data_IF_407241752831
#
_entry.id   IF_407241752831
#
_cell.length_a   1.000
_cell.length_b   1.000
_cell.length_c   1.000
_cell.angle_alpha   90.00
_cell.angle_beta   90.00
_cell.angle_gamma   90.00
#
_symmetry.space_group_name_H-M   'P 1'
#
loop_
_entity.id
_entity.type
_entity.pdbx_description
1 polymer ?
#
# COMPACT_ATOMS: atom_id res chain seq x y z
N UNK A 1 -22.24 3.68 -32.94
CA UNK A 1 -21.54 5.35 -31.91
C UNK A 1 -20.78 5.66 -33.03
N UNK A 2 -20.55 7.05 -33.29
CA UNK A 2 -19.02 7.46 -34.20
C UNK A 2 -18.04 7.53 -33.37
N UNK A 3 -16.85 6.87 -34.04
CA UNK A 3 -15.80 7.01 -33.29
C UNK A 3 -15.06 8.40 -33.60
N UNK A 4 -15.43 9.62 -33.41
CA UNK A 4 -14.48 10.78 -33.77
C UNK A 4 -12.80 10.62 -33.81
N UNK A 5 -12.36 10.08 -33.06
CA UNK A 5 -10.85 10.09 -33.21
C UNK A 5 -10.40 9.13 -34.23
N UNK A 6 -11.41 7.99 -34.57
CA UNK A 6 -10.55 7.32 -35.45
C UNK A 6 -11.01 8.24 -36.78
N UNK A 7 -12.27 8.68 -37.16
CA UNK A 7 -12.33 9.38 -38.29
C UNK A 7 -11.32 10.35 -38.52
N UNK A 8 -10.47 11.33 -37.61
CA UNK A 8 -9.51 11.90 -37.54
C UNK A 8 -8.50 11.29 -37.99
N UNK A 9 -8.03 10.10 -37.47
CA UNK A 9 -6.92 9.49 -37.88
C UNK A 9 -6.76 8.89 -39.30
N UNK A 10 -8.00 8.46 -39.41
CA UNK A 10 -7.91 8.12 -40.94
C UNK A 10 -7.94 9.37 -42.26
N UNK A 11 -8.36 10.50 -41.51
CA UNK A 11 -8.23 11.93 -42.38
C UNK A 11 -6.86 12.19 -42.88
N UNK A 12 -6.16 12.24 -41.32
CA UNK A 12 -4.56 12.19 -41.68
C UNK A 12 -3.91 11.37 -42.25
N UNK A 13 -4.11 9.97 -42.49
CA UNK A 13 -3.84 8.66 -43.07
C UNK A 13 -3.69 9.30 -44.23
N UNK A 14 -4.93 9.67 -44.64
CA UNK A 14 -5.83 9.79 -46.21
C UNK A 14 -4.43 10.64 -46.98
N UNK A 15 -4.54 12.08 -46.27
CA UNK A 15 -3.96 13.64 -46.38
C UNK A 15 -1.96 12.78 -46.32
N UNK A 16 -1.75 12.05 -45.72
CA UNK A 16 -0.04 11.75 -45.71
C UNK A 16 0.48 11.11 -46.93
N UNK A 17 -0.98 10.04 -47.00
CA UNK A 17 -0.78 8.77 -48.08
C UNK A 17 -1.08 9.45 -49.31
N UNK A 18 -1.96 10.35 -49.56
CA UNK A 18 -2.60 11.00 -51.15
C UNK A 18 -3.22 10.13 -51.79
N UNK A 19 -3.47 9.03 -50.89
CA UNK A 19 -4.93 7.69 -51.60
C UNK A 19 -5.50 7.09 -50.54
N UNK A 20 -7.09 7.14 -50.62
CA UNK A 20 -7.79 6.26 -50.13
C UNK A 20 -7.61 4.80 -50.03
N UNK A 21 -7.11 4.30 -51.73
CA UNK A 21 -6.66 2.58 -51.61
C UNK A 21 -5.46 2.54 -50.74
N UNK A 22 -4.79 3.49 -50.73
CA UNK A 22 -2.99 2.97 -50.03
C UNK A 22 -3.67 3.03 -48.69
N UNK A 23 -4.66 3.77 -47.80
CA UNK A 23 -5.10 3.60 -46.55
C UNK A 23 -5.94 2.52 -46.19
N UNK A 24 -6.77 2.50 -47.36
CA UNK A 24 -7.69 1.39 -47.01
C UNK A 24 -6.67 0.06 -47.16
N UNK A 25 -5.86 -0.53 -47.61
CA UNK A 25 -4.61 -1.44 -47.84
C UNK A 25 -4.17 -1.61 -46.61
N UNK A 26 -3.75 -0.60 -46.08
CA UNK A 26 -2.94 -0.59 -44.48
C UNK A 26 -3.58 -0.40 -43.28
N UNK A 27 -5.05 -0.11 -43.14
CA UNK A 27 -5.77 0.03 -42.16
C UNK A 27 -6.31 -1.84 -42.44
N UNK A 28 -6.17 -2.80 -43.27
CA UNK A 28 -6.95 -3.69 -43.64
C UNK A 28 -8.79 -3.91 -43.74
N UNK A 29 -9.25 -2.57 -44.75
CA UNK A 29 -10.35 -2.53 -44.80
C UNK A 29 -11.09 -2.10 -46.52
N UNK A 30 -12.20 -2.10 -46.77
CA UNK A 30 -12.45 -1.05 -47.97
C UNK A 30 -12.37 0.38 -48.07
N UNK A 31 -11.56 0.33 -49.26
CA UNK A 31 -11.26 2.09 -49.97
C UNK A 31 -13.72 2.66 -49.33
N UNK A 32 -14.08 2.11 -49.74
CA UNK A 32 -15.48 2.90 -49.20
C UNK A 32 -15.88 3.09 -47.70
N UNK A 33 -15.49 2.27 -46.89
CA UNK A 33 -15.21 1.88 -45.12
C UNK A 33 -14.44 3.62 -45.36
N UNK A 34 -13.21 3.55 -45.72
CA UNK A 34 -12.14 5.04 -45.61
C UNK A 34 -13.04 5.86 -46.43
N UNK A 35 -13.68 6.16 -47.05
CA UNK A 35 -14.57 7.00 -47.67
C UNK A 35 -15.87 7.43 -46.69
N UNK A 36 -16.09 6.99 -46.20
CA UNK A 36 -17.27 6.82 -44.88
C UNK A 36 -16.94 7.26 -44.04
N UNK A 37 -15.92 7.11 -43.45
CA UNK A 37 -15.21 7.98 -41.91
C UNK A 37 -14.66 8.73 -42.49
N UNK A 38 -14.10 9.46 -44.01
CA UNK A 38 -13.91 10.92 -44.17
C UNK A 38 -15.38 11.71 -44.02
N UNK A 39 -16.62 10.93 -44.76
CA UNK A 39 -17.66 11.93 -45.28
C UNK A 39 -18.57 12.09 -43.83
N UNK A 40 -18.36 11.07 -42.72
CA UNK A 40 -19.01 11.44 -41.64
C UNK A 40 -17.89 12.41 -41.17
N UNK A 41 -16.81 12.53 -41.01
CA UNK A 41 -15.89 13.79 -40.27
C UNK A 41 -16.73 14.97 -40.85
N UNK A 42 -16.25 15.52 -42.10
CA UNK A 42 -16.54 16.69 -43.25
C UNK A 42 -18.30 16.66 -42.59
N UNK A 43 -19.35 15.95 -42.24
CA UNK A 43 -20.52 15.79 -41.99
C UNK A 43 -20.63 16.17 -40.25
N UNK A 44 -19.75 16.10 -39.48
CA UNK A 44 -19.89 16.65 -38.09
C UNK A 44 -19.37 17.85 -38.00
N UNK A 45 -18.42 18.27 -39.22
CA UNK A 45 -17.48 19.55 -38.76
C UNK A 45 -18.75 20.84 -39.96
N UNK A 46 -19.73 20.04 -40.19
CA UNK A 46 -20.02 20.56 -41.72
C UNK A 46 -19.05 21.69 -42.92
N UNK A 47 -17.94 20.81 -43.08
CA UNK A 47 -17.23 21.53 -43.47
C UNK A 47 -16.31 20.34 -44.49
N UNK A 48 -16.54 20.55 -45.97
CA UNK A 48 -15.38 19.73 -46.65
C UNK A 48 -14.12 20.07 -46.37
N UNK A 49 -13.48 19.12 -46.43
CA UNK A 49 -11.93 19.36 -45.55
C UNK A 49 -10.98 18.28 -47.16
N UNK A 50 -11.83 17.88 -47.71
CA UNK A 50 -11.03 17.52 -49.07
C UNK A 50 -11.51 17.90 -50.53
N UNK A 51 -10.68 18.04 -51.28
CA UNK A 51 -11.86 18.58 -52.78
C UNK A 51 -11.10 17.00 -53.31
N UNK A 52 -12.03 16.33 -54.36
CA UNK A 52 -11.85 15.38 -55.21
C UNK A 52 -11.98 15.52 -56.67
N UNK A 53 -11.00 15.34 -57.10
CA UNK A 53 -11.21 15.62 -58.35
C UNK A 53 -10.56 14.51 -59.07
N UNK A 54 -11.02 13.78 -60.45
CA UNK A 54 -10.88 12.40 -61.22
C UNK A 54 -9.33 12.09 -61.31
N UNK A 55 -8.64 12.82 -61.02
CA UNK A 55 -7.16 12.98 -61.10
C UNK A 55 -6.38 13.04 -59.87
N UNK A 56 -6.63 13.97 -58.73
CA UNK A 56 -5.82 14.35 -57.53
C UNK A 56 -6.34 14.29 -56.38
N UNK A 57 -5.98 14.16 -55.31
CA UNK A 57 -6.50 14.93 -54.00
C UNK A 57 -5.86 15.43 -53.10
N UNK A 58 -6.88 16.52 -53.07
CA UNK A 58 -6.48 18.09 -52.86
C UNK A 58 -6.99 18.33 -51.28
N UNK A 59 -6.16 18.92 -50.37
CA UNK A 59 -7.28 19.69 -49.41
C UNK A 59 -7.73 20.80 -49.77
N UNK A 60 -8.89 20.95 -49.03
CA UNK A 60 -9.32 22.25 -49.14
C UNK A 60 -8.92 23.34 -47.94
N UNK A 61 -8.78 24.30 -47.84
CA UNK A 61 -8.38 25.27 -46.85
C UNK A 61 -8.54 25.41 -45.30
N UNK A 62 -9.72 25.02 -45.43
CA UNK A 62 -10.42 24.21 -44.32
C UNK A 62 -9.61 23.04 -43.99
N UNK A 63 -9.66 22.02 -44.89
CA UNK A 63 -8.88 21.03 -44.39
C UNK A 63 -7.58 21.23 -44.40
N UNK A 64 -6.49 21.99 -44.82
CA UNK A 64 -5.12 22.34 -44.69
C UNK A 64 -5.02 23.05 -43.02
N UNK A 65 -6.00 23.55 -42.44
CA UNK A 65 -5.93 24.26 -41.25
C UNK A 65 -6.13 23.37 -39.98
N UNK A 66 -7.20 22.09 -40.55
CA UNK A 66 -7.93 21.15 -39.30
C UNK A 66 -6.48 20.38 -39.40
N UNK A 67 -6.30 20.04 -40.91
CA UNK A 67 -4.96 19.17 -40.46
C UNK A 67 -3.77 19.73 -40.05
N UNK A 68 -3.17 20.50 -39.72
CA UNK A 68 -2.01 21.04 -38.90
C UNK A 68 -2.71 21.21 -37.63
N UNK A 69 -4.06 21.19 -37.29
CA UNK A 69 -4.34 21.56 -35.82
C UNK A 69 -4.93 19.93 -35.12
N UNK A 70 -5.29 18.91 -36.31
CA UNK A 70 -5.36 17.55 -35.44
C UNK A 70 -4.20 16.79 -35.44
N UNK A 71 -3.14 16.75 -36.12
CA UNK A 71 -2.27 15.80 -35.95
C UNK A 71 -1.71 16.02 -34.83
N UNK A 72 -1.31 17.16 -33.82
CA UNK A 72 -0.36 17.69 -33.15
C UNK A 72 -1.24 16.45 -31.90
N UNK A 73 -2.64 17.18 -31.99
CA UNK A 73 -3.44 16.65 -30.82
C UNK A 73 -3.83 15.33 -31.03
N UNK A 74 -3.73 14.27 -32.00
CA UNK A 74 -3.71 12.69 -31.94
C UNK A 74 -2.31 11.98 -31.60
N UNK A 75 -1.06 13.24 -31.89
CA UNK A 75 -0.24 12.82 -31.32
C UNK A 75 -0.10 12.76 -29.67
N UNK A 76 -0.19 13.73 -28.68
CA UNK A 76 -1.03 13.95 -27.63
C UNK A 76 -1.64 12.89 -27.12
N UNK A 77 -2.21 12.77 -27.75
CA UNK A 77 -3.59 10.87 -27.47
C UNK A 77 -2.62 10.00 -27.84
N UNK A 78 -1.96 9.66 -28.43
CA UNK A 78 -1.22 8.55 -28.60
C UNK A 78 0.13 8.30 -27.25
N UNK A 79 0.52 9.44 -27.20
CA UNK A 79 1.30 10.01 -25.84
C UNK A 79 0.11 9.23 -24.54
N UNK A 80 -0.24 9.91 -24.23
CA UNK A 80 -1.39 9.51 -23.41
C UNK A 80 -1.71 8.39 -23.02
N UNK A 81 -1.95 7.52 -24.09
CA UNK A 81 -1.92 6.59 -24.33
C UNK A 81 -0.89 5.21 -23.95
N UNK A 82 0.41 5.74 -24.63
CA UNK A 82 1.85 5.13 -24.34
C UNK A 82 1.95 5.41 -22.69
N UNK A 83 1.53 6.31 -22.41
CA UNK A 83 1.98 7.10 -20.59
C UNK A 83 0.93 6.12 -19.56
N UNK A 84 0.22 5.80 -20.00
CA UNK A 84 -1.47 4.65 -19.45
C UNK A 84 -0.67 3.28 -19.76
N UNK A 85 -0.16 2.92 -20.48
CA UNK A 85 0.31 1.28 -20.99
C UNK A 85 1.35 1.48 -20.25
N UNK A 86 2.57 2.24 -20.44
CA UNK A 86 3.66 2.30 -19.51
C UNK A 86 3.40 2.41 -17.76
N UNK A 87 2.75 2.68 -17.42
CA UNK A 87 1.99 3.08 -16.26
C UNK A 87 2.27 1.32 -15.53
N UNK A 88 1.76 0.37 -16.54
CA UNK A 88 1.27 -1.26 -15.73
C UNK A 88 2.54 -2.11 -15.98
N UNK A 89 3.83 -1.41 -17.33
CA UNK A 89 4.86 -2.09 -17.23
C UNK A 89 5.86 -1.91 -16.34
N UNK A 90 6.31 -0.56 -16.59
CA UNK A 90 7.37 0.39 -15.40
C UNK A 90 7.11 1.08 -14.33
N UNK A 91 7.33 0.49 -13.19
CA UNK A 91 7.01 1.70 -11.98
C UNK A 91 7.56 3.14 -11.75
N UNK A 92 6.94 3.72 -12.18
CA UNK A 92 7.70 5.17 -11.88
C UNK A 92 6.57 6.12 -10.91
N UNK A 93 6.63 7.74 -10.53
CA UNK A 93 5.87 8.57 -10.40
C UNK A 93 5.76 8.05 -8.85
N UNK A 94 4.62 9.07 -8.07
CA UNK A 94 4.10 9.16 -6.81
C UNK A 94 3.79 7.65 -6.29
N UNK A 95 4.09 6.82 -5.15
CA UNK A 95 3.09 6.00 -4.85
C UNK A 95 3.23 6.39 -3.35
N UNK A 96 1.79 6.68 -2.50
CA UNK A 96 1.61 6.71 -1.13
C UNK A 96 1.18 6.16 -0.51
N UNK A 97 1.80 5.62 0.34
CA UNK A 97 1.63 4.58 1.46
C UNK A 97 1.58 5.09 3.00
N UNK A 98 0.43 4.25 3.46
CA UNK A 98 0.08 4.41 4.58
C UNK A 98 0.57 3.25 5.83
N UNK A 99 1.33 3.54 6.60
CA UNK A 99 1.18 2.14 7.88
C UNK A 99 0.57 2.72 9.30
N UNK A 100 0.36 1.69 9.84
CA UNK A 100 0.47 1.92 11.36
C UNK A 100 2.04 1.98 12.20
N UNK A 101 2.42 3.30 13.02
CA UNK A 101 3.46 3.84 13.24
C UNK A 101 4.29 2.64 13.63
N UNK A 102 4.39 1.73 14.12
CA UNK A 102 5.56 0.81 15.21
C UNK A 102 5.73 0.09 13.94
N UNK A 103 4.95 -0.54 13.14
CA UNK A 103 5.62 -1.45 11.76
C UNK A 103 5.97 -0.47 10.71
N UNK A 104 5.81 0.76 10.49
CA UNK A 104 5.93 1.51 9.58
C UNK A 104 7.59 2.14 9.79
N UNK A 105 7.57 2.33 10.83
CA UNK A 105 8.87 2.73 11.59
C UNK A 105 9.92 1.68 11.33
N UNK A 106 9.47 0.97 11.89
CA UNK A 106 10.32 -0.44 12.39
C UNK A 106 10.71 -1.44 11.08
N UNK A 107 10.09 -1.79 9.74
CA UNK A 107 9.89 -2.72 8.69
C UNK A 107 9.32 -1.69 7.50
N UNK A 108 8.77 -1.02 7.49
CA UNK A 108 8.11 -0.41 6.50
C UNK A 108 9.02 0.62 5.76
N UNK A 109 9.67 1.54 6.70
CA UNK A 109 10.59 2.38 5.94
C UNK A 109 11.75 2.06 5.70
N UNK A 110 12.17 0.87 6.06
CA UNK A 110 13.52 0.17 5.48
C UNK A 110 13.49 -0.17 4.20
N UNK A 111 11.95 -1.27 4.40
CA UNK A 111 11.77 -1.93 2.74
C UNK A 111 11.58 -0.63 1.60
N UNK A 112 10.91 0.49 2.06
CA UNK A 112 10.89 1.84 1.06
C UNK A 112 12.38 2.22 0.83
N UNK A 113 13.42 2.13 1.75
CA UNK A 113 14.63 2.63 1.02
C UNK A 113 15.15 1.78 0.14
N UNK A 114 14.91 0.42 1.14
CA UNK A 114 15.74 -0.73 -0.71
C UNK A 114 14.84 -0.45 -1.80
N UNK A 115 13.42 -0.13 -1.88
CA UNK A 115 12.49 -0.45 -2.79
C UNK A 115 12.98 1.13 -3.58
N UNK A 116 13.50 2.17 -3.07
CA UNK A 116 13.62 3.59 -3.84
C UNK A 116 15.46 3.11 -4.54
N UNK A 117 16.08 2.19 -3.99
CA UNK A 117 17.21 2.02 -4.18
C UNK A 117 17.20 0.85 -6.04
N UNK A 118 16.20 0.34 -5.62
CA UNK A 118 15.91 -0.64 -6.86
C UNK A 118 14.83 0.29 -8.19
N UNK A 119 14.20 0.86 -7.58
CA UNK A 119 13.11 1.40 -8.96
C UNK A 119 13.47 2.97 -8.62
N UNK A 120 14.65 3.79 -9.14
CA UNK A 120 14.47 5.14 -8.60
C UNK A 120 13.87 6.22 -9.12
N UNK A 121 12.88 5.80 -9.97
CA UNK A 121 11.84 6.35 -10.54
C UNK A 121 10.51 6.50 -9.71
N UNK A 122 10.71 6.40 -8.67
CA UNK A 122 9.42 5.90 -7.88
C UNK A 122 9.52 6.89 -6.47
N UNK A 123 8.96 7.93 -6.62
CA UNK A 123 8.49 8.65 -5.25
C UNK A 123 8.17 7.99 -4.52
N UNK A 124 8.20 8.00 -3.12
CA UNK A 124 7.53 7.51 -1.97
C UNK A 124 7.02 8.12 -1.09
N UNK A 125 5.69 8.49 -0.48
CA UNK A 125 4.83 9.52 0.34
C UNK A 125 5.01 8.34 1.37
N UNK A 126 5.60 8.38 2.77
CA UNK A 126 4.67 7.32 3.67
C UNK A 126 4.19 8.43 4.77
N UNK A 127 2.77 8.12 5.05
CA UNK A 127 2.07 8.70 5.92
C UNK A 127 1.74 7.34 7.44
N UNK A 128 2.43 7.72 8.15
CA UNK A 128 2.17 7.27 9.90
C UNK A 128 0.91 7.52 10.45
N UNK A 129 -0.22 6.36 10.95
CA UNK A 129 -0.87 7.12 11.69
C UNK A 129 -2.09 5.60 12.42
N UNK A 130 -2.29 5.28 13.27
CA UNK A 130 -3.52 4.70 14.25
C UNK A 130 -4.90 4.38 13.35
N UNK A 131 -5.40 5.49 13.01
CA UNK A 131 -6.00 5.26 11.93
C UNK A 131 -6.60 4.18 10.52
N UNK A 132 -7.31 3.77 11.04
CA UNK A 132 -7.21 2.50 9.08
C UNK A 132 -7.90 4.00 8.26
N UNK A 133 -7.02 3.84 7.29
CA UNK A 133 -7.28 4.83 5.95
C UNK A 133 -8.67 4.33 5.37
N UNK A 134 -9.12 5.28 4.51
CA UNK A 134 -10.44 4.89 3.77
C UNK A 134 -9.48 5.08 2.37
N UNK A 135 -8.52 4.21 1.47
CA UNK A 135 -7.27 3.79 0.36
C UNK A 135 -7.94 5.18 -0.59
N UNK A 136 -9.17 5.13 -0.78
CA UNK A 136 -9.60 6.33 -2.28
C UNK A 136 -10.00 7.39 -1.96
N UNK A 137 -10.41 8.02 -0.35
CA UNK A 137 -10.88 9.74 0.16
C UNK A 137 -9.86 9.55 0.41
N UNK A 138 -8.88 9.01 0.85
CA UNK A 138 -7.37 9.87 1.88
C UNK A 138 -6.38 9.44 0.65
N UNK A 139 -6.43 9.11 -0.19
CA UNK A 139 -5.36 8.93 -1.63
C UNK A 139 -4.01 8.35 -1.55
N UNK A 140 -4.68 6.75 -0.71
CA UNK A 140 -3.63 6.14 -0.41
C UNK A 140 -3.32 4.98 -1.55
N UNK A 141 -2.19 4.14 -2.18
CA UNK A 141 -2.58 3.34 -3.11
C UNK A 141 -2.29 2.39 -1.82
N UNK A 142 -1.26 2.15 -1.04
CA UNK A 142 -1.24 1.17 -0.57
C UNK A 142 -1.18 1.39 1.29
N UNK A 143 -2.37 0.57 1.85
CA UNK A 143 -2.25 0.76 3.41
C UNK A 143 -1.40 -0.85 4.13
N UNK A 144 -0.21 -0.70 4.85
CA UNK A 144 0.06 -1.65 5.45
C UNK A 144 -0.01 -1.40 6.83
N UNK A 145 -0.67 -2.86 7.26
CA UNK A 145 -1.52 -2.69 8.68
C UNK A 145 -1.59 -3.96 9.43
N UNK A 146 -1.64 -4.43 11.16
CA UNK A 146 -2.01 -5.78 11.71
C UNK A 146 -3.41 -5.10 12.18
N UNK A 147 -3.97 -6.56 11.92
CA UNK A 147 -5.31 -6.26 12.39
C UNK A 147 -5.55 -8.40 12.58
N UNK A 148 -6.27 -8.48 13.60
CA UNK A 148 -7.24 -9.99 14.21
C UNK A 148 -7.99 -10.75 12.79
N UNK A 149 -8.75 -9.22 12.57
CA UNK A 149 -9.32 -9.78 10.94
C UNK A 149 -9.73 -8.29 10.15
N UNK A 150 -9.94 -7.86 9.21
CA UNK A 150 -9.79 -7.35 8.71
C UNK A 150 -11.75 -6.98 7.71
N UNK A 151 -12.42 -5.66 8.42
CA UNK A 151 -13.34 -5.72 7.73
C UNK A 151 -13.81 -5.87 6.46
N UNK A 152 -15.34 -6.16 6.09
CA UNK A 152 -15.90 -6.53 5.18
C UNK A 152 -15.63 -5.57 3.69
N UNK A 153 -14.86 -5.25 2.81
CA UNK A 153 -14.69 -4.01 2.21
C UNK A 153 -14.21 -4.15 0.66
N UNK A 154 -14.46 -3.62 0.23
CA UNK A 154 -13.85 -3.82 -1.98
C UNK A 154 -12.59 -3.63 -1.69
N UNK A 155 -11.66 -3.03 -0.99
CA UNK A 155 -10.31 -4.02 -1.09
C UNK A 155 -9.64 -4.68 -0.78
N UNK A 156 -8.42 -4.91 -1.64
CA UNK A 156 -7.86 -5.88 -1.39
C UNK A 156 -6.68 -6.27 -0.39
N UNK A 157 -6.85 -7.34 0.43
CA UNK A 157 -6.26 -7.33 1.44
C UNK A 157 -5.16 -8.45 1.30
N UNK A 158 -4.07 -8.50 1.48
CA UNK A 158 -2.55 -9.59 0.88
C UNK A 158 -1.88 -9.56 1.97
N UNK A 159 -2.33 -11.53 2.56
CA UNK A 159 -1.40 -11.46 4.18
C UNK A 159 0.10 -11.47 3.60
N UNK A 160 0.76 -10.28 4.20
CA UNK A 160 2.19 -10.52 4.37
C UNK A 160 3.19 -11.29 5.09
N UNK A 161 2.95 -11.43 6.64
CA UNK A 161 2.89 -11.90 7.93
C UNK A 161 2.04 -11.80 8.98
N UNK A 162 2.59 -12.54 10.26
CA UNK A 162 1.88 -12.43 11.15
C UNK A 162 2.90 -12.49 12.60
N UNK A 163 2.09 -11.15 13.32
CA UNK A 163 3.39 -11.29 14.40
C UNK A 163 2.19 -11.34 15.69
N UNK A 164 2.59 -11.13 16.86
CA UNK A 164 2.37 -11.15 18.36
C UNK A 164 2.44 -9.94 18.91
N UNK A 165 1.80 -10.27 20.23
CA UNK A 165 2.52 -9.14 21.43
C UNK A 165 2.02 -9.85 22.45
N UNK A 166 3.23 -9.44 22.80
CA UNK A 166 4.02 -9.84 24.46
C UNK A 166 3.97 -8.73 25.69
N UNK A 167 3.59 -9.42 26.82
CA UNK A 167 4.11 -8.62 28.04
C UNK A 167 5.63 -8.15 28.14
N UNK A 168 6.17 -7.07 28.79
CA UNK A 168 6.97 -6.52 29.23
C UNK A 168 7.23 -5.55 29.80
N UNK A 169 8.39 -5.58 30.80
CA UNK A 169 8.33 -4.80 31.86
C UNK A 169 10.02 -4.38 32.03
N UNK A 170 10.67 -2.95 32.17
CA UNK A 170 11.91 -2.92 32.65
C UNK A 170 12.70 -3.46 33.71
N UNK A 171 13.85 -4.17 33.86
CA UNK A 171 14.19 -4.91 34.78
C UNK A 171 13.71 -4.11 36.04
N UNK A 172 13.91 -3.07 36.37
CA UNK A 172 14.14 -1.84 37.59
C UNK A 172 12.54 -1.50 38.30
N UNK A 173 11.56 -1.80 37.54
CA UNK A 173 10.37 -1.89 37.56
C UNK A 173 10.14 -3.87 38.51
N UNK A 174 10.50 -4.59 37.55
CA UNK A 174 10.67 -5.78 38.33
C UNK A 174 11.30 -6.18 39.55
N UNK A 175 12.81 -5.41 39.34
CA UNK A 175 13.46 -5.43 41.00
C UNK A 175 12.43 -4.96 42.03
N UNK A 176 11.93 -4.04 42.10
CA UNK A 176 10.33 -3.29 42.91
C UNK A 176 10.16 -4.01 43.20
N UNK A 177 8.82 -4.29 42.37
CA UNK A 177 7.49 -4.81 42.69
C UNK A 177 7.32 -6.58 43.01
N UNK A 178 8.68 -6.85 42.27
CA UNK A 178 8.80 -8.53 41.66
C UNK A 178 8.07 -8.70 40.31
N UNK A 179 8.34 -10.12 40.19
CA UNK A 179 8.46 -11.02 38.72
C UNK A 179 7.34 -11.57 38.88
N UNK A 180 6.13 -11.25 37.90
CA UNK A 180 5.07 -12.12 38.00
C UNK A 180 5.16 -13.32 37.35
N UNK A 181 4.76 -14.70 38.11
CA UNK A 181 5.00 -16.00 37.35
C UNK A 181 3.86 -16.59 36.94
N UNK A 182 2.74 -16.01 37.33
CA UNK A 182 1.04 -16.60 36.20
C UNK A 182 0.55 -15.06 35.99
N UNK A 183 -0.46 -15.38 35.15
CA UNK A 183 -1.92 -14.49 35.19
C UNK A 183 -2.13 -13.30 36.37
N UNK A 184 -2.60 -14.13 37.15
CA UNK A 184 -3.35 -13.83 38.20
C UNK A 184 -2.28 -13.14 39.18
N UNK A 185 -1.04 -12.90 38.94
CA UNK A 185 -0.02 -12.42 39.51
C UNK A 185 -0.35 -10.68 39.06
N UNK A 186 -0.28 -10.45 37.86
CA UNK A 186 -0.80 -8.97 36.98
C UNK A 186 -1.76 -8.11 37.79
N UNK A 187 -2.90 -8.85 38.83
CA UNK A 187 -3.47 -8.22 39.30
C UNK A 187 -2.74 -7.11 40.69
N UNK A 188 -1.40 -7.36 40.75
CA UNK A 188 -0.69 -6.83 41.92
C UNK A 188 0.31 -5.78 41.15
N UNK A 189 0.40 -5.76 40.18
CA UNK A 189 1.21 -5.10 39.21
C UNK A 189 0.35 -3.62 38.67
N UNK A 190 1.29 -2.35 38.65
CA UNK A 190 0.60 -1.50 37.52
C UNK A 190 1.07 -1.68 36.19
N UNK A 191 -0.41 -2.09 35.65
CA UNK A 191 -0.56 -2.21 34.20
C UNK A 191 -0.70 -1.52 33.09
N UNK A 192 -0.51 -1.01 32.10
CA UNK A 192 -0.35 0.05 31.19
C UNK A 192 -1.40 -0.04 30.02
N UNK A 193 -2.31 0.39 29.74
CA UNK A 193 -2.84 0.23 28.78
C UNK A 193 -2.33 0.91 27.49
N UNK A 194 -2.41 0.45 26.43
CA UNK A 194 -2.41 0.67 24.96
C UNK A 194 -3.72 0.55 24.45
N UNK A 195 -4.28 1.65 23.82
CA UNK A 195 -5.47 1.80 22.91
C UNK A 195 -5.00 1.54 21.96
N UNK A 196 -5.52 0.98 20.96
CA UNK A 196 -5.00 1.10 19.28
C UNK A 196 -6.25 0.16 18.61
N UNK A 197 -6.36 0.17 17.64
CA UNK A 197 -7.38 -0.50 16.62
C UNK A 197 -7.48 -1.85 17.02
N UNK A 198 -6.14 -2.60 16.80
CA UNK A 198 -5.93 -3.98 16.43
C UNK A 198 -6.06 -4.51 18.25
N UNK A 199 -6.18 -3.52 18.99
CA UNK A 199 -6.14 -4.27 20.20
C UNK A 199 -6.93 -3.17 21.24
N UNK A 200 -7.42 -4.15 22.39
CA UNK A 200 -8.72 -3.24 23.20
C UNK A 200 -8.20 -3.11 24.29
N UNK A 201 -7.93 -1.67 24.37
CA UNK A 201 -7.49 -0.96 25.92
C UNK A 201 -7.66 -1.33 27.19
N UNK A 202 -8.78 -2.67 27.40
CA UNK A 202 -9.05 -2.70 28.77
C UNK A 202 -8.95 -4.41 28.89
N UNK A 203 -8.54 -5.48 27.83
CA UNK A 203 -8.13 -6.79 28.62
C UNK A 203 -7.23 -7.28 28.09
N UNK A 204 -6.45 -7.93 28.35
CA UNK A 204 -5.27 -9.04 28.26
C UNK A 204 -6.07 -9.95 28.06
N UNK A 205 -5.53 -11.13 26.80
CA UNK A 205 -5.86 -12.21 26.47
C UNK A 205 -4.40 -13.00 26.18
N UNK A 206 -4.32 -13.95 27.42
CA UNK A 206 -3.15 -14.57 27.54
C UNK A 206 -3.23 -16.22 26.82
N UNK A 207 -2.94 -16.43 25.92
CA UNK A 207 -2.86 -17.90 25.29
C UNK A 207 -1.33 -18.21 25.82
N UNK A 208 -1.52 -19.36 27.01
CA UNK A 208 -0.20 -20.22 27.32
C UNK A 208 -0.64 -21.52 27.36
N UNK A 209 -0.06 -22.11 28.72
CA UNK A 209 0.37 -23.61 28.76
C UNK A 209 -0.98 -24.27 29.69
N UNK A 210 -1.27 -23.50 29.84
CA UNK A 210 -2.83 -24.09 30.49
C UNK A 210 -4.09 -23.59 30.07
N UNK A 211 -4.02 -22.99 28.97
CA UNK A 211 -5.26 -22.31 28.26
C UNK A 211 -5.45 -20.70 28.14
N UNK A 212 -6.30 -20.08 27.73
CA UNK A 212 -6.64 -18.79 28.27
C UNK A 212 -6.89 -18.19 29.22
N UNK A 213 -6.24 -17.31 29.70
CA UNK A 213 -6.30 -16.77 30.46
C UNK A 213 -6.78 -14.97 30.67
N UNK A 214 -7.87 -14.80 31.08
CA UNK A 214 -7.80 -13.11 30.70
C UNK A 214 -7.59 -12.03 31.68
N UNK A 215 -6.51 -10.79 31.77
CA UNK A 215 -6.85 -10.03 32.56
C UNK A 215 -7.40 -8.73 32.47
N UNK A 216 -8.24 -8.41 32.85
CA UNK A 216 -9.02 -6.77 32.82
C UNK A 216 -8.33 -5.84 33.40
N UNK A 217 -7.67 -5.04 32.69
CA UNK A 217 -7.25 -3.71 32.96
C UNK A 217 -7.81 -2.71 33.41
N UNK A 218 -8.30 -2.51 35.01
CA UNK A 218 -9.30 -1.74 35.86
C UNK A 218 -8.68 -0.67 35.72
N UNK A 219 -8.50 0.24 35.03
CA UNK A 219 -8.47 1.74 35.19
C UNK A 219 -7.20 2.22 35.34
N UNK A 220 -6.28 1.44 34.39
CA UNK A 220 -5.02 1.75 33.39
C UNK A 220 -4.38 3.03 34.42
N UNK A 221 -3.08 3.39 35.26
CA UNK A 221 -2.99 4.31 35.87
C UNK A 221 -1.85 5.50 34.93
N UNK A 222 -1.66 4.56 33.48
CA UNK A 222 -1.33 5.50 32.19
C UNK A 222 -1.95 4.27 30.95
N UNK A 223 -3.06 5.15 30.06
CA UNK A 223 -3.39 5.00 29.32
C UNK A 223 -2.64 5.40 27.50
N UNK A 224 -2.03 4.93 26.54
CA UNK A 224 -1.85 5.37 25.07
C UNK A 224 -2.17 5.15 24.31
N UNK A 225 -2.41 5.69 23.04
CA UNK A 225 -2.84 4.85 21.68
C UNK A 225 -1.70 4.89 20.97
N UNK A 226 -0.35 5.08 21.12
CA UNK A 226 1.08 4.94 20.45
C UNK A 226 1.91 3.96 21.13
N UNK A 227 2.03 2.65 20.32
CA UNK A 227 3.25 1.84 21.42
C UNK A 227 4.38 2.27 21.49
N UNK A 228 5.25 3.57 20.86
CA UNK A 228 6.58 4.06 21.10
C UNK A 228 5.97 4.68 22.83
N UNK A 229 5.43 5.30 22.86
CA UNK A 229 5.13 6.10 24.24
C UNK A 229 4.29 5.04 24.79
N UNK A 230 4.36 4.22 24.90
CA UNK A 230 3.94 3.09 26.19
C UNK A 230 5.72 2.07 26.11
N UNK A 231 6.15 2.10 24.95
CA UNK A 231 7.48 1.34 25.30
C UNK A 231 8.54 2.68 25.98
N UNK A 232 8.54 4.12 26.22
CA UNK A 232 9.27 5.26 26.86
C UNK A 232 8.64 4.84 28.33
N UNK A 233 7.28 4.54 28.93
CA UNK A 233 6.76 4.77 30.15
C UNK A 233 7.41 3.76 30.59
N UNK A 234 7.46 2.17 29.93
CA UNK A 234 8.01 0.91 30.20
C UNK A 234 9.39 0.86 30.32
N UNK A 235 10.17 1.68 30.00
CA UNK A 235 11.67 1.82 29.97
C UNK A 235 11.89 2.74 31.19
N UNK A 236 11.11 3.62 31.63
CA UNK A 236 10.99 4.26 32.72
C UNK A 236 10.62 3.99 34.24
N UNK A 237 10.20 2.69 33.74
CA UNK A 237 10.01 1.66 34.85
C UNK A 237 8.23 1.71 35.86
N UNK A 238 7.53 2.43 34.74
CA UNK A 238 6.37 2.57 34.93
C UNK A 238 5.07 1.50 35.66
N UNK A 239 5.66 0.44 34.55
CA UNK A 239 4.73 -0.64 35.18
C UNK A 239 4.91 -1.84 33.71
N UNK A 240 3.92 -2.70 33.70
CA UNK A 240 4.23 -3.52 32.68
C UNK A 240 3.02 -3.44 31.56
N UNK A 241 3.29 -3.31 30.27
CA UNK A 241 2.55 -3.26 29.43
C UNK A 241 2.34 -4.74 28.06
N UNK A 242 1.68 -4.51 27.03
CA UNK A 242 2.11 -5.26 26.09
C UNK A 242 2.55 -4.24 24.84
N UNK A 243 3.32 -4.80 23.75
CA UNK A 243 3.89 -4.74 22.50
C UNK A 243 3.69 -5.61 21.75
N UNK A 244 3.68 -5.49 20.52
CA UNK A 244 4.00 -6.12 19.26
C UNK A 244 5.34 -6.37 19.18
N UNK A 245 6.32 -7.77 19.19
CA UNK A 245 7.25 -8.17 18.84
C UNK A 245 7.93 -7.03 18.13
N UNK A 246 7.99 -7.10 16.57
CA UNK A 246 8.73 -5.66 15.92
C UNK A 246 8.87 -4.58 16.63
N UNK A 247 7.73 -3.60 17.55
CA UNK A 247 7.94 -2.83 18.36
C UNK A 247 9.31 -2.58 19.62
N UNK A 248 9.19 -3.90 19.94
CA UNK A 248 10.09 -4.35 21.66
C UNK A 248 11.08 -4.85 20.93
N UNK A 249 11.82 -5.26 19.82
CA UNK A 249 12.50 -6.50 19.91
C UNK A 249 14.08 -5.97 20.05
N UNK A 250 13.80 -4.76 19.88
CA UNK A 250 15.56 -4.52 20.28
C UNK A 250 15.87 -3.61 21.37
N UNK A 251 14.60 -3.68 22.18
CA UNK A 251 14.65 -3.56 23.57
C UNK A 251 14.76 -4.71 24.14
N UNK A 252 14.18 -5.45 23.77
CA UNK A 252 14.87 -7.04 24.58
C UNK A 252 16.24 -7.32 23.75
N UNK A 253 16.60 -7.02 22.95
CA UNK A 253 17.88 -7.26 22.58
C UNK A 253 18.96 -6.42 23.37
N UNK A 254 18.48 -5.35 23.44
CA UNK A 254 19.85 -4.08 24.47
C UNK A 254 18.99 -4.56 26.70
N UNK A 255 18.54 -5.26 26.40
CA UNK A 255 18.27 -5.47 28.26
C UNK A 255 17.49 -4.45 28.40
N UNK A 256 16.83 -3.07 27.88
CA UNK A 256 16.21 -2.37 28.39
C UNK A 256 14.78 -2.63 28.76
N UNK A 257 14.11 -3.45 28.17
CA UNK A 257 12.79 -4.20 28.65
C UNK A 257 12.96 -5.84 28.67
N UNK A 258 12.59 -6.03 29.42
CA UNK A 258 12.51 -7.88 29.49
C UNK A 258 10.86 -8.36 29.51
N UNK A 259 10.91 -9.90 28.76
CA UNK A 259 9.35 -10.60 28.94
C UNK A 259 9.32 -10.33 30.25
N UNK A 260 7.67 -10.77 30.18
CA UNK A 260 7.32 -11.00 31.57
C UNK A 260 5.88 -12.09 30.79
N UNK A 261 6.16 -13.09 31.62
CA UNK A 261 4.97 -14.28 31.79
C UNK A 261 5.64 -14.81 30.14
N UNK A 262 6.93 -15.51 29.98
CA UNK A 262 7.34 -15.77 28.48
C UNK A 262 6.67 -17.21 27.75
N UNK A 263 5.78 -17.91 28.78
CA UNK A 263 5.11 -18.96 28.24
C UNK A 263 4.05 -18.34 27.82
N UNK A 264 3.74 -16.98 28.00
CA UNK A 264 2.35 -16.64 27.02
C UNK A 264 2.30 -15.53 26.30
N UNK A 265 1.68 -15.70 25.02
CA UNK A 265 1.87 -15.11 24.12
C UNK A 265 0.02 -14.18 24.00
N UNK A 266 0.05 -13.08 23.54
CA UNK A 266 -1.30 -12.17 23.42
C UNK A 266 -1.71 -12.11 22.12
N UNK A 267 -2.70 -11.71 21.61
CA UNK A 267 -3.03 -11.82 20.36
C UNK A 267 -2.50 -12.25 19.27
N UNK A 268 -2.56 -12.79 18.34
CA UNK A 268 -1.86 -12.95 17.33
C UNK A 268 -2.38 -12.18 16.19
N UNK A 269 -1.69 -11.36 15.50
CA UNK A 269 -2.28 -10.29 14.45
C UNK A 269 -1.26 -10.43 12.96
N UNK A 270 -2.72 -10.71 12.25
CA UNK A 270 -2.20 -10.65 10.57
C UNK A 270 -1.27 -9.17 10.02
N UNK A 271 -0.08 -9.17 9.76
CA UNK A 271 0.25 -8.09 9.02
C UNK A 271 -0.55 -8.14 7.66
N UNK A 272 -0.75 -7.20 7.13
CA UNK A 272 -1.75 -7.05 5.83
C UNK A 272 -0.91 -6.34 4.59
N UNK A 273 -0.94 -6.00 3.56
CA UNK A 273 -1.30 -4.96 2.49
C UNK A 273 -2.21 -4.89 2.11
N UNK A 274 -2.76 -3.44 2.12
CA UNK A 274 -4.39 -3.77 1.39
C UNK A 274 -3.95 -2.61 0.27
N UNK A 275 -4.71 -2.37 -0.75
CA UNK A 275 -5.21 -1.63 -1.83
C UNK A 275 -6.56 -1.78 -2.55
N UNK A 276 -6.27 -0.77 -3.46
CA UNK A 276 -7.94 -1.01 -4.25
C UNK A 276 -8.43 -1.77 -4.75
N UNK A 277 -7.56 -2.85 -5.70
CA UNK A 277 -7.90 -3.47 -6.58
C UNK A 277 -7.10 -4.09 -7.23
N UNK A 278 -7.47 -5.33 -7.87
CA UNK A 278 -6.70 -6.53 -8.81
C UNK A 278 -6.50 -6.25 -10.49
N UNK A 279 -7.63 -5.39 -10.56
CA UNK A 279 -7.64 -5.19 -12.31
C UNK A 279 -6.86 -3.82 -12.40
N UNK A 280 -5.85 -4.19 -13.55
CA UNK A 280 -4.88 -2.82 -14.25
C UNK A 280 -4.02 -2.25 -12.62
N UNK A 281 -3.38 -3.13 -11.97
CA UNK A 281 -2.77 -2.61 -10.71
C UNK A 281 -1.65 -2.01 -11.91
N UNK A 282 -1.24 -0.76 -11.01
CA UNK A 282 -0.34 0.24 -11.65
C UNK A 282 1.60 -0.67 -11.22
N UNK A 283 2.69 -0.72 -12.11
CA UNK A 283 3.11 -1.44 -11.86
C UNK A 283 4.08 -0.92 -10.33
N UNK A 284 4.10 0.85 -10.19
CA UNK A 284 4.65 0.60 -8.56
C UNK A 284 3.95 0.20 -7.72
N UNK A 285 2.76 -0.11 -7.41
CA UNK A 285 2.07 -0.88 -6.50
C UNK A 285 2.57 -2.19 -6.35
N UNK A 286 2.28 -3.01 -8.12
CA UNK A 286 2.62 -4.18 -7.85
C UNK A 286 3.95 -4.56 -7.09
N UNK A 287 5.34 -4.09 -7.58
CA UNK A 287 6.35 -4.40 -7.79
C UNK A 287 6.65 -3.76 -5.96
N UNK A 288 6.20 -2.55 -5.46
CA UNK A 288 6.31 -2.62 -4.06
C UNK A 288 5.45 -3.81 -3.05
N UNK A 289 4.45 -4.11 -3.35
CA UNK A 289 3.53 -5.36 -2.80
C UNK A 289 4.71 -6.24 -2.96
N UNK A 290 5.46 -6.64 -3.82
CA UNK A 290 6.10 -8.04 -4.08
C UNK A 290 7.68 -7.54 -3.33
N UNK A 291 8.27 -6.46 -3.52
CA UNK A 291 8.95 -6.04 -2.52
C UNK A 291 8.93 -5.92 -1.06
N UNK A 292 7.64 -5.57 -0.22
CA UNK A 292 7.16 -5.93 0.68
C UNK A 292 7.43 -7.34 1.40
N UNK A 293 6.45 -8.18 0.50
CA UNK A 293 6.52 -9.46 0.78
C UNK A 293 7.78 -10.29 0.98
N UNK A 294 8.90 -9.48 0.12
CA UNK A 294 10.41 -10.36 0.00
C UNK A 294 11.60 -9.82 1.26
N UNK A 295 10.86 -8.74 1.60
CA UNK A 295 11.70 -7.92 2.90
C UNK A 295 10.44 -8.25 3.65
N UNK A 296 9.68 -7.88 4.37
CA UNK A 296 9.13 -8.02 5.54
C UNK A 296 8.70 -9.26 6.25
N UNK A 297 8.26 -10.36 4.63
CA UNK A 297 7.73 -11.54 5.60
C UNK A 297 8.93 -12.35 6.04
N UNK A 298 10.13 -12.30 5.99
CA UNK A 298 11.66 -13.02 6.16
C UNK A 298 11.60 -11.94 7.81
N UNK A 299 11.83 -10.87 7.65
CA UNK A 299 11.92 -10.22 9.01
C UNK A 299 11.02 -10.54 10.39
N UNK A 300 9.82 -10.56 9.84
CA UNK A 300 8.77 -10.69 11.04
C UNK A 300 8.65 -12.42 11.59
N UNK A 301 9.05 -13.26 10.37
CA UNK A 301 9.26 -14.70 10.62
C UNK A 301 10.65 -14.78 11.49
N UNK A 302 12.13 -14.14 11.51
CA UNK A 302 13.21 -13.82 12.11
C UNK A 302 13.37 -13.17 13.59
N UNK A 303 12.33 -12.83 13.64
CA UNK A 303 11.71 -11.78 15.14
C UNK A 303 10.81 -13.10 16.27
N UNK A 304 10.44 -13.60 15.28
CA UNK A 304 8.89 -14.30 15.62
C UNK A 304 10.18 -15.85 16.52
N UNK A 305 11.33 -16.42 15.54
CA UNK A 305 12.16 -17.25 16.55
C UNK A 305 12.91 -16.99 17.40
N UNK A 306 13.48 -15.10 17.01
CA UNK A 306 14.19 -14.78 18.07
C UNK A 306 13.63 -14.51 19.25
N UNK A 307 11.80 -14.00 19.83
CA UNK A 307 11.37 -14.18 20.60
C UNK A 307 11.88 -15.23 22.05
N UNK A 308 11.88 -16.25 21.79
CA UNK A 308 11.67 -17.38 22.87
C UNK A 308 12.79 -17.17 23.17
N UNK A 309 14.18 -16.77 22.65
CA UNK A 309 15.52 -16.56 23.60
C UNK A 309 15.53 -15.63 24.57
N UNK A 310 14.50 -14.52 24.48
CA UNK A 310 14.73 -13.45 25.50
C UNK A 310 13.59 -13.75 26.96
N UNK A 311 14.04 -14.64 27.43
CA UNK A 311 13.53 -15.24 29.01
C UNK A 311 13.96 -14.56 30.09
N UNK A 312 13.56 -13.59 31.06
CA UNK A 312 14.15 -12.70 32.07
C UNK A 312 14.35 -13.93 32.80
N UNK A 313 15.95 -13.96 33.13
CA UNK A 313 16.65 -14.88 34.20
C UNK A 313 16.68 -14.36 34.99
N UNK A 314 15.68 -14.37 36.32
CA UNK A 314 15.75 -14.04 37.88
C UNK A 314 16.66 -14.64 38.35
N UNK A 315 17.82 -14.21 38.91
CA UNK A 315 19.00 -14.04 39.70
C UNK A 315 18.64 -14.76 40.82
N UNK A 316 18.93 -16.16 40.90
CA UNK A 316 18.59 -16.60 42.05
C UNK A 316 19.50 -16.02 43.47
#
# INVERSE_FOLDING_TARGET
MMDMLENMRTFVRVVEAGSFTAVAKRMDTSTGMVSRAISQLEGHLETRLLQRTTRHLALTESGRRYFERVRPILSDVDEANAEARNALVRPYGRLRVHSMPGLGQRHVMSSIVAYREAFSEVEVELTLSQRLPNLVEDGFDVSVLTAASLPDSGYIAQPIGVSYSVLVASPSYLAKHGVPRMPADLARHACLGLDTPAAPAHEWRLQGPEGEAVHQLRAPTLQVNEPEALAVALRAGSGIGSLAIYSVIDDLRAGTLVRVLPDYRLQTLSVYAVYVSRAYVDARIRTFLDHLRSTLAPALQEEELEIDRFVYATAT
#
